data_IF_994533181508
#
_entry.id   IF_994533181508
#
_cell.length_a   1.000
_cell.length_b   1.000
_cell.length_c   1.000
_cell.angle_alpha   90.00
_cell.angle_beta   90.00
_cell.angle_gamma   90.00
#
_symmetry.space_group_name_H-M   'P 1'
#
loop_
_entity.id
_entity.type
_entity.pdbx_description
1 polymer ?
#
# COMPACT_ATOMS: atom_id res chain seq x y z
N UNK A 1 -8.64 -10.63 -9.06
CA UNK A 1 -7.89 -9.96 -8.65
C UNK A 1 -8.36 -8.75 -7.23
N UNK A 2 -7.67 -8.64 -6.09
CA UNK A 2 -9.08 -7.92 -5.16
C UNK A 2 -9.24 -6.29 -6.35
N UNK A 3 -10.41 -5.91 -5.55
CA UNK A 3 -10.39 -4.45 -5.89
C UNK A 3 -9.22 -3.48 -5.17
N UNK A 4 -8.87 -2.69 -5.88
CA UNK A 4 -7.48 -2.09 -5.54
C UNK A 4 -6.64 -0.60 -6.51
N UNK A 5 -5.93 -0.05 -5.76
CA UNK A 5 -4.86 0.07 -6.68
C UNK A 5 -3.61 -0.85 -6.96
N UNK A 6 -3.31 -0.54 -8.28
CA UNK A 6 -2.00 -1.47 -8.58
C UNK A 6 -1.20 -0.71 -9.18
N UNK A 7 0.42 -0.93 -9.33
CA UNK A 7 1.44 -0.28 -10.36
C UNK A 7 1.51 -1.44 -11.63
N UNK A 8 0.97 -1.18 -12.18
CA UNK A 8 0.94 -2.72 -13.38
C UNK A 8 2.27 -1.88 -14.48
N UNK A 9 3.39 -2.92 -15.07
CA UNK A 9 4.21 -2.80 -15.79
C UNK A 9 4.01 -3.70 -17.49
N UNK A 10 3.96 -3.03 -18.10
CA UNK A 10 3.91 -3.99 -19.40
C UNK A 10 5.42 -3.74 -19.94
N UNK A 11 5.43 -4.40 -21.11
CA UNK A 11 6.59 -4.73 -21.89
C UNK A 11 5.92 -5.41 -23.29
N UNK A 12 6.20 -4.59 -24.44
CA UNK A 12 6.12 -5.19 -25.58
C UNK A 12 6.84 -4.82 -27.01
N UNK A 13 6.97 -5.57 -27.67
CA UNK A 13 8.26 -5.74 -29.04
C UNK A 13 8.76 -6.49 -29.16
N UNK A 14 9.96 -6.71 -30.10
CA UNK A 14 11.06 -8.04 -30.52
C UNK A 14 11.87 -7.62 -30.99
N UNK A 15 12.84 -8.21 -30.49
CA UNK A 15 14.26 -7.78 -31.22
C UNK A 15 14.45 -8.17 -32.70
N UNK A 16 13.66 -8.93 -33.24
CA UNK A 16 13.92 -9.58 -34.62
C UNK A 16 13.21 -8.11 -35.58
N UNK A 17 12.83 -7.33 -35.08
CA UNK A 17 11.40 -6.81 -35.63
C UNK A 17 10.62 -5.60 -35.01
N UNK A 18 10.78 -3.89 -35.67
CA UNK A 18 10.25 -3.03 -35.29
C UNK A 18 8.59 -3.46 -35.74
N UNK A 19 7.72 -3.44 -34.23
CA UNK A 19 6.28 -3.45 -34.95
C UNK A 19 6.16 -1.72 -34.42
N UNK A 20 5.42 -0.99 -36.11
CA UNK A 20 5.40 0.04 -36.07
C UNK A 20 4.06 0.51 -35.17
N UNK A 21 2.80 0.05 -34.70
CA UNK A 21 1.80 0.28 -34.03
C UNK A 21 1.10 -0.74 -32.92
N UNK A 22 1.27 -0.09 -31.82
CA UNK A 22 1.09 -0.85 -30.82
C UNK A 22 0.26 -0.12 -29.76
N UNK A 23 -0.65 -0.80 -29.05
CA UNK A 23 -1.68 -0.57 -28.37
C UNK A 23 -2.18 -0.97 -27.19
N UNK A 24 -1.62 -0.89 -26.00
CA UNK A 24 -2.19 -1.64 -24.96
C UNK A 24 -2.96 -0.06 -23.90
N UNK A 25 -4.28 -0.90 -23.33
CA UNK A 25 -5.26 0.07 -22.09
C UNK A 25 -5.37 -1.08 -21.46
N UNK A 26 -5.07 -0.72 -20.26
CA UNK A 26 -5.51 -1.56 -19.07
C UNK A 26 -6.31 -0.39 -17.92
N UNK A 27 -7.62 -1.08 -17.44
CA UNK A 27 -8.73 -0.38 -16.28
C UNK A 27 -8.85 1.28 -17.38
N UNK A 28 -8.98 1.33 -18.30
CA UNK A 28 -9.46 2.66 -18.98
C UNK A 28 -7.73 3.33 -19.09
N UNK A 29 -6.93 3.19 -18.59
CA UNK A 29 -5.49 3.94 -18.51
C UNK A 29 -4.74 3.81 -20.01
N UNK A 30 -4.27 4.40 -20.95
CA UNK A 30 -3.32 4.12 -21.53
C UNK A 30 -2.18 4.14 -21.70
N UNK A 31 -1.32 2.98 -21.83
CA UNK A 31 0.25 2.50 -21.65
C UNK A 31 0.54 3.27 -22.61
N UNK A 32 0.33 2.05 -23.48
CA UNK A 32 0.80 2.23 -25.28
C UNK A 32 -0.38 2.87 -26.50
N UNK A 33 -0.04 3.93 -26.81
CA UNK A 33 -1.36 4.42 -28.01
C UNK A 33 -1.03 4.27 -29.45
N UNK A 34 -0.91 3.51 -30.69
CA UNK A 34 -0.49 3.65 -31.43
C UNK A 34 1.11 3.95 -31.56
N UNK A 35 1.97 3.59 -31.10
CA UNK A 35 3.12 3.36 -30.88
C UNK A 35 4.24 2.65 -31.62
N UNK A 36 4.97 3.22 -32.19
CA UNK A 36 5.98 2.06 -32.62
C UNK A 36 7.41 1.35 -31.14
N UNK A 37 7.63 0.22 -31.46
CA UNK A 37 8.97 -0.49 -31.00
C UNK A 37 10.40 -0.01 -31.15
N UNK A 38 10.89 0.12 -30.56
CA UNK A 38 12.66 -0.37 -30.56
C UNK A 38 13.30 -0.59 -29.72
N UNK A 39 13.89 -1.79 -29.72
CA UNK A 39 12.78 -2.92 -29.91
C UNK A 39 11.67 -2.77 -29.26
N UNK A 40 11.77 -2.74 -28.12
CA UNK A 40 10.70 -2.64 -26.77
C UNK A 40 10.11 -1.52 -26.07
N UNK A 41 8.85 -1.57 -26.00
CA UNK A 41 8.42 -0.87 -24.78
C UNK A 41 8.27 -0.94 -23.77
N UNK A 42 8.18 -0.44 -22.40
CA UNK A 42 8.22 -0.51 -21.29
C UNK A 42 7.87 0.49 -20.65
N UNK A 43 6.42 0.12 -19.89
CA UNK A 43 5.59 1.00 -19.35
C UNK A 43 4.84 0.72 -18.20
N UNK A 44 5.27 1.87 -17.07
CA UNK A 44 4.85 1.26 -15.62
C UNK A 44 3.59 2.84 -15.54
N UNK A 45 2.03 2.16 -15.48
CA UNK A 45 1.67 3.15 -14.58
C UNK A 45 0.49 2.27 -13.33
N UNK A 46 0.07 3.42 -12.51
CA UNK A 46 -0.66 3.21 -11.86
C UNK A 46 -2.63 2.85 -12.82
N UNK A 47 -3.31 1.69 -11.73
CA UNK A 47 -4.68 1.31 -12.51
C UNK A 47 -5.02 1.23 -11.27
N UNK A 48 -6.59 1.34 -11.12
CA UNK A 48 -7.53 0.79 -10.36
C UNK A 48 -8.74 -0.07 -10.53
N UNK A 49 -8.52 -1.15 -9.91
CA UNK A 49 -9.95 -2.40 -9.79
C UNK A 49 -11.14 -2.45 -9.57
N UNK A 50 -11.86 -2.55 -9.92
CA UNK A 50 -13.16 -2.10 -9.51
C UNK A 50 -14.36 -3.11 -9.15
N UNK A 51 -14.17 -3.83 -9.99
CA UNK A 51 -14.97 -5.49 -10.57
C UNK A 51 -14.69 -6.96 -9.86
N UNK A 52 -13.32 -6.22 -9.35
CA UNK A 52 -12.10 -7.97 -8.97
C UNK A 52 -11.71 -8.44 -9.72
N UNK A 53 -11.44 -7.66 -11.28
CA UNK A 53 -10.74 -8.34 -12.49
C UNK A 53 -10.08 -7.30 -13.23
N UNK A 54 -8.91 -7.70 -13.58
CA UNK A 54 -8.12 -6.37 -13.95
C UNK A 54 -8.28 -6.66 -15.74
N UNK A 55 -8.70 -5.52 -16.55
CA UNK A 55 -9.01 -5.86 -17.40
C UNK A 55 -8.03 -4.98 -18.59
N UNK A 56 -8.08 -5.37 -19.93
CA UNK A 56 -6.91 -5.32 -20.60
C UNK A 56 -7.45 -5.18 -22.29
N UNK A 57 -7.50 -4.14 -22.91
CA UNK A 57 -7.07 -4.31 -24.64
C UNK A 57 -6.12 -3.70 -25.02
N UNK A 58 -5.95 -4.45 -25.95
CA UNK A 58 -4.62 -4.65 -26.91
C UNK A 58 -4.37 -5.07 -28.50
N UNK A 59 -3.60 -4.40 -28.93
CA UNK A 59 -3.55 -4.58 -30.90
C UNK A 59 -4.81 -3.05 -31.00
N UNK A 60 -4.74 -2.99 -32.02
CA UNK A 60 -5.20 -2.21 -33.34
C UNK A 60 -6.23 -3.01 -34.41
N UNK A 61 -6.99 -2.52 -35.17
CA UNK A 61 -7.22 -3.20 -36.50
C UNK A 61 -5.88 -3.22 -37.08
N UNK A 62 -6.02 -4.72 -37.65
CA UNK A 62 -5.50 -5.39 -38.53
C UNK A 62 -3.27 -5.28 -38.26
N UNK A 63 -3.06 -4.96 -36.78
CA UNK A 63 -2.16 -4.89 -36.34
C UNK A 63 -1.79 -5.35 -35.04
N UNK A 64 -1.16 -6.68 -34.71
CA UNK A 64 -0.96 -7.35 -33.55
C UNK A 64 0.09 -6.44 -32.62
N UNK A 65 -0.04 -6.09 -31.51
CA UNK A 65 0.79 -5.74 -30.15
C UNK A 65 1.37 -7.12 -29.38
N UNK A 66 2.38 -7.01 -29.50
CA UNK A 66 3.35 -8.49 -28.56
C UNK A 66 3.94 -8.43 -27.37
N UNK A 67 2.97 -8.84 -26.42
CA UNK A 67 3.15 -8.25 -24.81
C UNK A 67 4.35 -9.34 -24.69
N UNK A 68 5.05 -9.05 -24.28
CA UNK A 68 6.34 -10.01 -23.73
C UNK A 68 6.15 -10.80 -22.10
N UNK A 69 5.84 -9.70 -21.36
CA UNK A 69 5.30 -9.52 -19.42
C UNK A 69 4.49 -8.75 -19.28
N UNK A 70 3.68 -8.93 -18.35
CA UNK A 70 3.06 -8.09 -17.55
C UNK A 70 3.67 -8.35 -16.16
N UNK A 71 4.05 -7.10 -15.60
CA UNK A 71 3.81 -7.22 -13.93
C UNK A 71 3.08 -6.54 -12.95
N UNK A 72 2.66 -6.68 -11.96
CA UNK A 72 1.83 -5.99 -11.26
C UNK A 72 2.00 -6.16 -9.81
N UNK A 73 1.68 -5.45 -9.07
CA UNK A 73 2.88 -4.85 -7.57
C UNK A 73 1.32 -4.10 -7.03
N UNK A 74 0.96 -4.95 -5.55
CA UNK A 74 0.14 -3.86 -5.22
C UNK A 74 0.70 -2.71 -4.52
N UNK A 75 0.04 -1.54 -4.51
CA UNK A 75 0.25 -0.15 -4.18
C UNK A 75 0.21 -0.12 -2.87
N UNK A 76 0.69 -0.09 -1.87
CA UNK A 76 0.13 0.55 -0.49
C UNK A 76 -0.17 1.75 -1.29
N UNK A 77 -1.81 1.88 -0.06
CA UNK A 77 -2.00 3.49 -0.31
C UNK A 77 -1.45 4.63 -0.44
N UNK A 78 -0.63 5.60 -0.90
CA UNK A 78 -0.07 6.45 -0.84
C UNK A 78 -0.01 6.87 0.38
N UNK A 79 -0.72 6.86 0.91
CA UNK A 79 -0.86 7.38 2.55
C UNK A 79 -1.59 5.87 3.69
N UNK A 80 -0.65 4.88 3.60
CA UNK A 80 -1.20 3.81 4.79
C UNK A 80 -0.50 3.71 5.87
N UNK A 81 0.72 4.83 6.10
CA UNK A 81 1.04 5.25 7.62
C UNK A 81 0.06 6.11 8.51
N UNK A 82 0.07 5.41 9.86
CA UNK A 82 -0.46 6.15 10.59
C UNK A 82 0.31 7.70 11.22
N UNK A 83 -0.22 8.60 11.20
CA UNK A 83 0.53 9.43 12.45
C UNK A 83 0.33 9.17 13.55
N UNK A 84 0.78 8.32 14.69
CA UNK A 84 0.61 8.60 16.10
C UNK A 84 1.38 9.71 16.72
N UNK A 85 0.44 9.84 17.51
CA UNK A 85 0.53 10.77 18.91
C UNK A 85 -0.12 10.66 20.12
N UNK A 86 1.00 10.56 20.89
CA UNK A 86 0.97 10.17 22.41
C UNK A 86 1.11 11.51 23.10
N UNK A 87 0.05 11.03 24.22
CA UNK A 87 -0.05 12.27 25.24
C UNK A 87 0.04 11.76 26.71
N UNK A 88 0.65 11.90 27.55
CA UNK A 88 0.78 11.18 29.09
C UNK A 88 0.35 12.69 29.91
N UNK A 89 -0.27 12.09 30.92
CA UNK A 89 -0.77 13.06 32.01
C UNK A 89 -0.93 12.43 33.10
N UNK A 90 0.18 12.40 34.35
CA UNK A 90 -0.06 11.29 35.12
C UNK A 90 0.35 10.31 35.11
N UNK A 91 -0.87 9.53 35.56
CA UNK A 91 -0.61 7.78 34.96
C UNK A 91 -1.30 7.32 33.81
N UNK A 92 -2.47 8.51 33.20
CA UNK A 92 -3.13 8.36 32.07
C UNK A 92 -2.31 8.24 31.08
N UNK A 93 -2.23 7.42 29.99
CA UNK A 93 -1.59 7.87 28.03
C UNK A 93 -3.08 7.30 27.47
N UNK A 94 -2.89 8.78 26.84
CA UNK A 94 -3.75 8.75 25.37
C UNK A 94 -2.93 8.41 24.33
N UNK A 95 -3.24 7.76 23.65
CA UNK A 95 -2.36 7.19 22.13
C UNK A 95 -3.57 7.67 20.94
N UNK A 96 -3.37 8.10 19.84
CA UNK A 96 -3.94 8.57 18.90
C UNK A 96 -3.50 8.75 17.41
N UNK A 97 -4.29 8.40 16.41
CA UNK A 97 -3.56 8.41 15.43
C UNK A 97 -4.56 8.62 14.38
N UNK A 98 -4.62 9.69 13.24
CA UNK A 98 -5.30 9.84 11.78
C UNK A 98 -5.86 8.11 11.57
N UNK A 99 -7.17 8.22 10.72
CA UNK A 99 -7.42 7.27 10.23
C UNK A 99 -6.98 7.29 8.87
N UNK A 100 -7.12 6.16 8.30
CA UNK A 100 -6.30 5.39 6.77
C UNK A 100 -7.36 4.80 6.27
N UNK A 101 -7.68 6.01 4.74
CA UNK A 101 -9.01 5.28 3.96
C UNK A 101 -8.82 4.36 3.57
N UNK A 102 -9.62 3.26 3.79
CA UNK A 102 -9.58 2.11 3.38
C UNK A 102 -9.13 0.90 4.44
N UNK A 103 -8.72 1.53 5.88
CA UNK A 103 -8.80 0.48 6.64
C UNK A 103 -9.42 -0.49 6.96
N UNK A 104 -9.51 -1.64 7.47
CA UNK A 104 -10.55 -2.50 8.23
C UNK A 104 -10.67 -2.47 9.41
N UNK A 105 -8.84 -2.53 9.78
CA UNK A 105 -8.78 -2.28 11.64
C UNK A 105 -7.51 -1.48 11.43
N UNK A 106 -7.02 -1.69 12.83
CA UNK A 106 -5.17 -1.26 13.26
C UNK A 106 -4.92 -1.97 14.45
N UNK A 107 -3.73 -2.30 14.05
CA UNK A 107 -2.91 -3.31 15.29
C UNK A 107 -1.67 -2.08 15.82
N UNK A 108 -1.56 -2.09 17.41
CA UNK A 108 -0.96 -1.64 18.30
C UNK A 108 0.16 -2.40 18.51
N UNK A 109 1.66 -2.17 18.07
CA UNK A 109 2.52 -3.12 18.64
C UNK A 109 3.24 -2.00 19.82
N UNK A 110 3.49 -2.77 20.87
CA UNK A 110 4.19 -2.28 21.71
C UNK A 110 5.16 -3.29 22.64
N UNK A 111 6.20 -2.49 23.11
CA UNK A 111 7.58 -3.49 23.53
C UNK A 111 7.79 -2.80 24.89
N UNK A 112 8.02 -2.88 26.21
CA UNK A 112 9.27 -2.58 27.21
C UNK A 112 10.46 -1.98 26.96
N UNK A 113 10.68 -0.84 27.07
CA UNK A 113 12.38 -0.31 26.88
C UNK A 113 13.04 -1.65 27.37
N UNK A 114 13.15 -2.23 28.09
CA UNK A 114 13.81 -3.37 28.60
C UNK A 114 14.16 -4.78 28.48
N UNK A 115 12.66 -5.47 27.19
CA UNK A 115 12.61 -6.79 27.17
C UNK A 115 11.95 -6.46 25.60
N UNK A 116 12.12 -7.66 24.94
CA UNK A 116 11.05 -8.16 24.45
C UNK A 116 10.99 -9.81 24.65
N UNK A 117 9.56 -9.64 24.13
CA UNK A 117 8.63 -9.89 22.60
C UNK A 117 8.37 -8.16 22.81
N UNK A 118 8.06 -8.09 21.22
CA UNK A 118 6.96 -6.99 20.82
C UNK A 118 5.49 -7.85 21.18
N UNK A 119 4.75 -7.01 22.11
CA UNK A 119 3.22 -7.54 21.84
C UNK A 119 2.52 -6.68 20.96
N UNK A 120 1.10 -7.34 20.61
CA UNK A 120 0.52 -6.80 19.75
C UNK A 120 -1.32 -6.74 20.22
N UNK A 121 -2.01 -5.16 19.83
CA UNK A 121 -3.55 -5.73 20.12
C UNK A 121 -4.02 -5.18 19.06
N UNK A 122 -4.64 -5.71 18.67
CA UNK A 122 -6.05 -5.96 17.78
C UNK A 122 -6.93 -4.61 18.50
N UNK A 123 -6.78 -3.19 17.51
CA UNK A 123 -7.75 -1.91 17.94
C UNK A 123 -8.89 -1.95 17.18
N UNK A 124 -9.73 -2.80 16.20
CA UNK A 124 -10.29 -2.86 15.90
C UNK A 124 -10.20 -1.61 14.15
N UNK A 125 -11.16 -1.11 14.48
CA UNK A 125 -11.43 -0.04 14.02
C UNK A 125 -11.19 1.79 14.57
N UNK A 126 -10.84 1.34 16.12
CA UNK A 126 -10.13 2.67 16.54
C UNK A 126 -9.32 3.10 16.27
N UNK A 127 -9.09 4.56 16.53
CA UNK A 127 -8.25 5.37 16.24
C UNK A 127 -7.57 6.24 17.40
N UNK A 128 -7.65 5.36 18.43
CA UNK A 128 -7.62 5.99 19.68
C UNK A 128 -7.45 5.00 20.87
N UNK A 129 -6.60 5.14 22.10
CA UNK A 129 -7.09 4.21 23.07
C UNK A 129 -6.83 5.36 24.71
N UNK A 130 -6.96 5.18 25.38
CA UNK A 130 -6.90 5.73 26.67
C UNK A 130 -6.76 4.06 27.73
N UNK A 131 -5.42 4.59 28.81
CA UNK A 131 -5.36 3.90 29.29
C UNK A 131 -4.45 4.54 30.51
N UNK A 132 -4.81 3.56 32.30
CA UNK A 132 -3.82 3.57 32.79
C UNK A 132 -2.48 2.94 32.94
N UNK A 133 -1.40 3.54 33.24
CA UNK A 133 -0.04 2.91 33.54
C UNK A 133 0.18 2.95 34.96
N UNK A 134 1.21 1.98 35.32
CA UNK A 134 1.93 2.33 36.87
C UNK A 134 3.17 3.18 36.32
N UNK A 135 3.19 4.33 37.37
CA UNK A 135 4.25 5.11 37.60
C UNK A 135 6.26 4.64 37.38
N UNK A 136 6.63 5.33 36.41
CA UNK A 136 7.67 4.35 35.29
C UNK A 136 7.73 3.56 34.51
N UNK A 137 6.53 3.10 34.21
CA UNK A 137 6.26 2.59 33.15
C UNK A 137 6.68 3.44 31.48
N UNK A 138 7.50 2.26 30.63
CA UNK A 138 8.22 2.70 29.44
C UNK A 138 8.15 1.63 28.54
N UNK A 139 7.28 2.46 27.43
CA UNK A 139 6.87 1.15 26.25
C UNK A 139 7.52 2.37 25.03
N UNK A 140 8.06 1.27 24.23
CA UNK A 140 8.28 1.86 22.24
C UNK A 140 6.58 1.33 21.90
N UNK A 141 5.95 2.25 21.23
CA UNK A 141 4.85 1.56 20.92
C UNK A 141 4.85 2.14 19.17
N UNK A 142 4.32 1.46 18.24
CA UNK A 142 4.08 1.48 16.94
C UNK A 142 2.58 1.44 16.04
N UNK A 143 1.48 1.48 15.51
CA UNK A 143 0.77 1.54 14.59
C UNK A 143 0.34 1.44 13.64
N UNK A 144 -0.23 0.09 13.14
CA UNK A 144 -0.27 -0.39 11.44
C UNK A 144 -1.70 -0.75 11.08
N UNK A 145 -2.20 0.20 10.29
CA UNK A 145 -3.63 -0.01 9.29
C UNK A 145 -3.63 -1.61 8.99
N UNK A 146 -4.70 -2.47 8.62
CA UNK A 146 -4.82 -3.36 8.04
C UNK A 146 -5.90 -3.41 6.88
N UNK A 147 -5.57 -3.60 6.00
CA UNK A 147 -6.60 -3.11 4.23
C UNK A 147 -6.87 -4.29 3.66
N UNK A 148 -7.33 -4.54 3.01
CA UNK A 148 -8.16 -5.56 2.01
C UNK A 148 -6.80 -6.14 1.76
N UNK A 149 -5.58 -5.37 1.02
CA UNK A 149 -5.13 -5.91 0.03
C UNK A 149 -3.59 -6.47 1.26
N UNK A 150 -3.49 -6.45 2.58
CA UNK A 150 -2.33 -6.40 2.95
C UNK A 150 -2.17 -5.24 4.33
N UNK A 151 -1.03 -5.35 5.04
CA UNK A 151 -0.43 -4.48 6.24
C UNK A 151 -0.06 -3.35 5.64
N UNK A 152 -0.52 -1.80 5.65
CA UNK A 152 0.05 -0.51 5.20
C UNK A 152 1.42 -0.33 6.24
N UNK A 153 2.13 0.90 6.23
CA UNK A 153 3.58 1.10 6.46
C UNK A 153 2.73 1.71 8.38
N UNK A 154 3.95 1.05 9.16
CA UNK A 154 4.05 1.48 10.70
C UNK A 154 4.12 3.01 10.78
N UNK A 155 3.80 3.60 11.22
CA UNK A 155 3.57 4.79 12.57
C UNK A 155 5.27 5.31 12.99
N UNK A 156 5.32 6.29 12.85
CA UNK A 156 7.13 6.37 13.31
C UNK A 156 6.94 5.92 15.05
N UNK A 157 7.97 5.20 15.24
CA UNK A 157 8.38 4.69 16.53
C UNK A 157 7.70 5.63 17.86
N UNK A 158 6.73 5.15 18.23
CA UNK A 158 6.80 6.40 19.74
C UNK A 158 7.39 5.59 20.92
N UNK A 159 8.03 6.82 21.95
CA UNK A 159 8.57 6.43 22.90
C UNK A 159 7.43 7.17 23.94
N UNK A 160 6.41 6.10 24.96
CA UNK A 160 5.67 6.11 25.98
C UNK A 160 6.59 6.11 27.26
N UNK A 161 6.81 7.28 27.64
CA UNK A 161 7.10 7.01 29.46
C UNK A 161 6.35 7.65 30.01
N UNK A 162 5.66 7.18 31.75
CA UNK A 162 5.14 7.66 32.98
C UNK A 162 6.23 8.21 33.74
N UNK A 163 6.36 8.79 34.70
CA UNK A 163 7.35 9.91 35.39
C UNK A 163 7.72 9.13 36.32
#
# INVERSE_FOLDING_TARGET
MPNGSYNVTVSTGWQGRTYKRNYINIEGVDFINDEATDPYLLRTREVSVQDGKLSMAMGIFDEYTMLNYMDIETLAPVNSKPVLNIQTQDEAVSLSWNAIPGALSYTLYYAPLTQTPIETWNMGVQTQLSINLWSGAAFYVAVQANLSHGPGEFSDIGLLQIP
#
